data_IF_408475053054
#
_entry.id   IF_408475053054
#
_cell.length_a   1.000
_cell.length_b   1.000
_cell.length_c   1.000
_cell.angle_alpha   90.00
_cell.angle_beta   90.00
_cell.angle_gamma   90.00
#
_symmetry.space_group_name_H-M   'P 1'
#
loop_
_entity.id
_entity.type
_entity.pdbx_description
1 polymer ?
#
# COMPACT_ATOMS: atom_id res chain seq x y z
N UNK A 1 1.08 9.81 -27.25
CA UNK A 1 0.37 8.68 -27.20
C UNK A 1 0.08 8.39 -25.41
N UNK A 2 -0.85 8.81 -24.95
CA UNK A 2 -1.38 8.67 -23.76
C UNK A 2 -1.76 6.76 -23.00
N UNK A 3 -0.43 6.57 -22.83
CA UNK A 3 -0.67 4.83 -22.21
C UNK A 3 -1.35 4.92 -21.02
N UNK A 4 -2.78 4.75 -20.81
CA UNK A 4 -3.46 4.19 -19.92
C UNK A 4 -3.02 3.18 -19.23
N UNK A 5 -2.11 3.47 -17.86
CA UNK A 5 -1.61 2.44 -17.59
C UNK A 5 -2.73 1.69 -16.53
N UNK A 6 -3.41 0.67 -17.03
CA UNK A 6 -4.93 0.48 -16.51
C UNK A 6 -3.82 -0.69 -14.85
N UNK A 7 -4.35 0.24 -13.80
CA UNK A 7 -4.00 -0.38 -12.61
C UNK A 7 -4.40 -2.03 -12.60
N UNK A 8 -3.37 -2.94 -12.45
CA UNK A 8 -3.84 -4.15 -12.26
C UNK A 8 -4.66 -4.46 -10.81
N UNK A 9 -5.79 -5.15 -10.91
CA UNK A 9 -6.33 -5.24 -9.75
C UNK A 9 -5.05 -6.24 -8.95
N UNK A 10 -5.00 -5.69 -7.44
CA UNK A 10 -4.39 -5.93 -6.67
C UNK A 10 -5.12 -7.82 -6.57
N UNK A 11 -4.49 -8.60 -6.49
CA UNK A 11 -4.82 -10.09 -5.91
C UNK A 11 -4.39 -10.56 -4.89
N UNK A 12 -5.26 -11.42 -3.44
CA UNK A 12 -4.55 -11.47 -2.06
C UNK A 12 -3.30 -12.36 -2.08
N UNK A 13 -2.44 -12.80 -3.58
CA UNK A 13 -1.02 -12.92 -3.58
C UNK A 13 -0.11 -11.45 -3.59
N UNK A 14 -0.63 -11.03 -4.11
CA UNK A 14 -0.12 -9.24 -4.43
C UNK A 14 0.06 -8.92 -2.92
N UNK A 15 -1.06 -9.20 -2.26
CA UNK A 15 -1.05 -8.75 -0.74
C UNK A 15 -0.46 -9.33 0.31
N UNK A 16 0.31 -8.55 1.20
CA UNK A 16 1.35 -9.38 2.33
C UNK A 16 0.21 -8.91 3.54
N UNK A 17 -0.13 -10.12 4.53
CA UNK A 17 -0.69 -9.28 5.51
C UNK A 17 -0.03 -9.05 6.94
N UNK A 18 -0.26 -7.80 7.07
CA UNK A 18 0.93 -7.77 8.51
C UNK A 18 -0.43 -7.43 10.03
N UNK A 19 0.42 -7.27 11.00
CA UNK A 19 -0.75 -7.00 11.94
C UNK A 19 -1.46 -5.34 12.05
N UNK A 20 -2.69 -5.51 11.81
CA UNK A 20 -3.66 -4.27 11.78
C UNK A 20 -3.53 -3.93 9.97
N UNK A 21 -3.53 -4.59 9.16
CA UNK A 21 -4.64 -4.59 7.53
C UNK A 21 -3.16 -5.45 6.41
N UNK A 22 -3.01 -4.73 5.36
CA UNK A 22 -2.02 -5.41 4.33
C UNK A 22 -1.12 -3.97 3.60
N UNK A 23 0.22 -4.83 3.64
CA UNK A 23 1.15 -4.07 1.93
C UNK A 23 1.35 -4.30 1.21
N UNK A 24 1.53 -3.60 0.28
CA UNK A 24 1.74 -4.16 -0.97
C UNK A 24 3.05 -3.05 -1.35
N UNK A 25 3.54 -3.15 -2.49
CA UNK A 25 4.53 -2.37 -3.44
C UNK A 25 3.59 -0.95 -4.12
N UNK A 26 3.87 0.12 -3.97
CA UNK A 26 3.60 0.85 -5.59
C UNK A 26 3.83 0.85 -7.19
N UNK A 27 3.03 0.77 -7.74
CA UNK A 27 3.02 0.45 -8.92
C UNK A 27 4.39 1.54 -10.18
N UNK A 28 4.86 1.20 -10.73
CA UNK A 28 5.30 1.17 -11.94
C UNK A 28 5.67 3.16 -11.95
N UNK A 29 4.70 3.58 -11.53
CA UNK A 29 4.57 5.17 -11.58
C UNK A 29 4.60 5.87 -10.08
N UNK A 30 4.99 4.96 -9.19
CA UNK A 30 5.32 5.69 -7.98
C UNK A 30 4.12 5.47 -7.01
N UNK A 31 2.77 5.27 -7.33
CA UNK A 31 1.71 5.28 -6.35
C UNK A 31 0.55 4.52 -6.17
N UNK A 32 0.27 4.56 -5.22
CA UNK A 32 -0.39 3.44 -4.24
C UNK A 32 -1.81 3.24 -5.16
N UNK A 33 -2.61 2.26 -4.87
CA UNK A 33 -3.91 1.97 -4.81
C UNK A 33 -5.17 2.62 -4.39
N UNK A 34 -5.73 3.04 -5.00
CA UNK A 34 -7.09 4.24 -4.26
C UNK A 34 -7.23 3.32 -2.90
N UNK A 35 -7.19 4.68 -1.58
CA UNK A 35 -7.53 3.64 -0.61
C UNK A 35 -6.68 3.24 0.14
N UNK A 36 -5.24 3.20 -0.59
CA UNK A 36 -3.74 2.81 0.09
C UNK A 36 -3.38 4.21 0.56
N UNK A 37 -2.86 4.24 1.90
CA UNK A 37 -1.86 5.13 1.90
C UNK A 37 -0.15 4.89 1.66
N UNK A 38 0.13 5.69 1.05
CA UNK A 38 1.66 5.50 0.71
C UNK A 38 2.59 5.90 1.83
N UNK A 39 3.90 4.95 2.23
CA UNK A 39 4.49 5.45 3.45
C UNK A 39 6.11 5.76 2.57
N UNK A 40 7.20 6.78 3.30
CA UNK A 40 8.29 7.22 3.01
C UNK A 40 8.97 5.79 2.68
N UNK A 41 9.10 4.73 3.32
CA UNK A 41 9.36 3.19 2.73
C UNK A 41 9.22 2.84 1.82
N UNK A 42 8.58 3.47 0.67
CA UNK A 42 7.63 3.44 -0.59
C UNK A 42 6.75 2.02 -0.46
N UNK A 43 5.84 2.10 0.44
CA UNK A 43 5.32 1.18 0.32
C UNK A 43 3.92 1.02 0.75
N UNK A 44 2.59 0.62 0.14
CA UNK A 44 1.16 0.65 0.57
C UNK A 44 0.60 0.16 1.18
N UNK A 45 0.05 0.61 2.45
CA UNK A 45 -0.46 0.30 3.10
C UNK A 45 -2.25 0.48 3.17
N UNK A 46 -2.85 -0.79 3.25
CA UNK A 46 -4.14 -1.23 3.53
C UNK A 46 -4.67 -0.73 5.45
N UNK A 47 -5.28 -0.27 6.07
CA UNK A 47 -5.83 -0.15 7.22
C UNK A 47 -7.08 -0.99 6.94
N UNK A 48 -7.36 -2.19 7.71
CA UNK A 48 -8.26 -3.25 7.89
C UNK A 48 -8.81 -2.39 9.41
N UNK A 49 -10.12 -2.19 9.03
CA UNK A 49 -11.30 -1.71 10.28
C UNK A 49 -10.81 -2.47 11.85
N UNK A 50 -10.52 -1.60 12.71
CA UNK A 50 -10.14 -1.88 13.92
C UNK A 50 -8.58 -2.10 14.75
N UNK A 51 -7.60 -1.83 13.30
CA UNK A 51 -6.26 -1.86 13.48
C UNK A 51 -5.56 -0.16 12.57
N UNK A 52 -5.99 1.17 13.32
CA UNK A 52 -5.68 2.47 12.76
C UNK A 52 -4.47 2.07 12.35
N UNK A 53 -3.54 2.07 11.32
CA UNK A 53 -2.20 2.22 10.54
C UNK A 53 -1.75 3.57 10.47
N UNK A 54 -1.45 4.41 11.20
CA UNK A 54 -0.89 6.07 10.78
C UNK A 54 0.72 5.88 10.38
N UNK A 55 1.08 6.82 10.54
CA UNK A 55 2.51 7.37 9.85
C UNK A 55 3.36 6.89 10.82
N UNK A 56 3.16 6.56 12.09
CA UNK A 56 3.96 6.05 13.18
C UNK A 56 4.01 4.32 13.13
N UNK A 57 3.08 3.85 11.97
CA UNK A 57 3.44 2.40 12.26
C UNK A 57 4.62 1.93 11.93
N UNK A 58 4.84 0.62 12.67
CA UNK A 58 6.47 0.27 11.90
C UNK A 58 6.71 -0.05 11.23
N UNK A 59 5.64 -0.81 10.33
CA UNK A 59 6.04 -0.89 8.85
C UNK A 59 6.13 0.65 7.96
N UNK A 60 5.40 1.46 8.36
CA UNK A 60 5.87 3.07 7.59
C UNK A 60 6.69 3.81 8.43
N UNK A 61 6.88 3.02 9.42
CA UNK A 61 8.17 4.13 9.98
C UNK A 61 9.98 3.33 8.93
N UNK A 62 10.13 4.55 8.79
CA UNK A 62 12.04 4.38 7.75
C UNK A 62 11.99 4.27 9.69
N UNK A 63 12.97 3.01 9.82
CA UNK A 63 13.75 3.21 11.31
C UNK A 63 15.75 3.73 11.28
#
# INVERSE_FOLDING_TARGET
MIKYFTMKKLTKRDLKKINGGYYTYPNANGNCFPGWILCPTKICLLEEPGNPIDENHPFCAER
#
